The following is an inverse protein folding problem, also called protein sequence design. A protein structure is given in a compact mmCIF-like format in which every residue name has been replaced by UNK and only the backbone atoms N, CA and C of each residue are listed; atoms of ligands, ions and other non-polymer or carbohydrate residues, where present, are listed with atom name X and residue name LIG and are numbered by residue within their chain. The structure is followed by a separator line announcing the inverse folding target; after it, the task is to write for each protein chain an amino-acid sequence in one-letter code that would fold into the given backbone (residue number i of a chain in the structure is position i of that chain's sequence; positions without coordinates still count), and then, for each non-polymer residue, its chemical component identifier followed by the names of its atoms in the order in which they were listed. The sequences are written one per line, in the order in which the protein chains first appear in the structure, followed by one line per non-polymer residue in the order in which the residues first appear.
data_IF_598295427773
#
_entry.id   IF_598295427773
#
_cell.length_a   1.000
_cell.length_b   1.000
_cell.length_c   1.000
_cell.angle_alpha   90.00
_cell.angle_beta   90.00
_cell.angle_gamma   90.00
#
_symmetry.space_group_name_H-M   'P 1'
#
loop_
_entity.id
_entity.type
_entity.pdbx_description
1 polymer ?
#
# COMPACT_ATOMS: atom_id res chain seq x y z
N UNK A 1 -35.91 10.70 24.94
CA UNK A 1 -34.81 10.77 23.75
C UNK A 1 -34.21 9.80 23.75
N UNK A 2 -33.98 8.78 22.74
CA UNK A 2 -33.64 7.24 22.71
C UNK A 2 -32.46 7.86 21.93
N UNK A 3 -31.13 7.01 22.05
CA UNK A 3 -29.70 6.98 21.22
C UNK A 3 -29.99 6.56 20.34
N UNK A 4 -29.88 7.23 19.31
CA UNK A 4 -29.42 6.48 17.80
C UNK A 4 -28.18 5.76 17.69
N UNK A 5 -28.37 4.43 17.47
CA UNK A 5 -27.73 3.57 17.47
C UNK A 5 -26.58 4.21 16.38
N UNK A 6 -25.67 4.07 16.74
CA UNK A 6 -24.63 4.35 15.65
C UNK A 6 -23.81 3.06 15.29
N UNK A 7 -24.85 2.68 14.14
CA UNK A 7 -24.32 1.48 13.16
C UNK A 7 -22.79 2.11 12.42
N UNK A 8 -21.96 1.63 12.91
CA UNK A 8 -20.20 1.77 12.38
C UNK A 8 -20.37 1.54 11.32
N UNK A 9 -20.22 2.59 10.11
CA UNK A 9 -19.74 2.17 8.80
C UNK A 9 -19.34 0.85 7.91
N UNK A 10 -19.98 0.10 7.21
CA UNK A 10 -19.24 -1.36 7.18
C UNK A 10 -18.17 -0.92 6.25
N UNK A 11 -17.36 -0.11 6.80
CA UNK A 11 -15.89 0.15 5.88
C UNK A 11 -14.77 -0.92 6.01
N UNK A 12 -15.32 -2.24 6.16
CA UNK A 12 -14.67 -3.24 6.44
C UNK A 12 -14.65 -3.98 4.65
N UNK A 13 -14.13 -3.33 3.87
CA UNK A 13 -13.36 -3.63 2.74
C UNK A 13 -12.95 -4.19 2.31
N UNK A 14 -13.17 -5.92 1.93
CA UNK A 14 -11.97 -6.92 2.46
C UNK A 14 -10.29 -6.90 1.61
N UNK A 15 -10.94 -5.78 0.08
CA UNK A 15 -10.04 -5.54 -1.06
C UNK A 15 -9.13 -4.42 -0.15
N UNK A 16 -9.81 -3.04 0.57
CA UNK A 16 -9.00 -2.32 1.17
C UNK A 16 -8.22 -3.00 2.10
N UNK A 17 -8.68 -3.48 3.55
CA UNK A 17 -7.56 -4.74 4.13
C UNK A 17 -6.77 -5.58 3.74
N UNK A 18 -7.22 -5.88 2.48
CA UNK A 18 -6.07 -6.86 1.89
C UNK A 18 -5.05 -6.03 0.91
N UNK A 19 -5.08 -4.62 0.77
CA UNK A 19 -4.39 -3.62 0.38
C UNK A 19 -3.60 -2.88 0.83
N UNK A 20 -3.93 -2.38 2.04
CA UNK A 20 -3.14 -1.74 3.47
C UNK A 20 -2.13 -2.95 4.08
N UNK A 21 -2.64 -4.55 4.07
CA UNK A 21 -1.37 -4.88 4.51
C UNK A 21 -0.49 -5.19 3.41
N UNK A 22 -0.57 -5.45 2.30
CA UNK A 22 0.43 -5.61 0.81
C UNK A 22 0.84 -3.99 1.14
N UNK A 23 0.72 -2.85 1.43
CA UNK A 23 1.08 -1.62 1.18
C UNK A 23 2.18 -1.71 2.60
N UNK A 24 2.09 -2.36 3.91
CA UNK A 24 2.64 -2.67 5.08
C UNK A 24 3.60 -3.49 4.70
N UNK A 25 3.45 -4.54 3.71
CA UNK A 25 4.69 -5.57 3.76
C UNK A 25 5.68 -4.69 2.93
N UNK A 26 5.41 -4.25 1.89
CA UNK A 26 5.88 -3.31 0.95
C UNK A 26 7.30 -2.27 1.46
N UNK A 27 6.69 -1.48 2.61
CA UNK A 27 7.58 -0.73 3.27
C UNK A 27 8.22 -1.50 4.08
N UNK A 28 7.99 -2.59 5.04
CA UNK A 28 8.69 -3.32 5.72
C UNK A 28 10.04 -3.62 4.66
N UNK A 29 10.11 -4.26 3.29
CA UNK A 29 10.96 -4.90 2.41
C UNK A 29 11.80 -3.28 1.91
N UNK A 30 11.33 -2.37 1.98
CA UNK A 30 12.17 -1.49 1.54
C UNK A 30 12.84 -0.32 2.37
N UNK A 31 11.98 -0.74 3.72
CA UNK A 31 12.56 -0.03 5.00
C UNK A 31 14.52 -0.39 5.33
N UNK A 32 14.85 -1.46 5.26
CA UNK A 32 16.26 -1.81 5.51
C UNK A 32 17.62 -1.15 4.26
N UNK A 33 17.05 -0.55 3.22
CA UNK A 33 17.28 -0.58 1.91
C UNK A 33 18.40 0.79 2.04
N UNK A 34 19.38 1.13 0.96
CA UNK A 34 20.19 2.34 0.82
C UNK A 34 19.12 3.99 1.28
N UNK A 35 19.74 4.13 1.59
CA UNK A 35 18.88 5.86 1.60
C UNK A 35 18.39 6.62 0.23
N UNK A 36 19.30 6.74 -0.46
CA UNK A 36 18.79 7.08 -1.66
C UNK A 36 17.75 5.83 -2.57
N UNK A 37 17.79 5.15 -1.98
CA UNK A 37 16.94 3.52 -3.00
C UNK A 37 15.97 4.29 -2.44
N UNK A 38 15.84 3.55 -1.07
CA UNK A 38 14.45 3.64 0.08
C UNK A 38 13.67 5.16 0.08
N UNK A 39 14.40 6.40 -0.63
CA UNK A 39 13.69 7.34 -0.53
C UNK A 39 12.83 7.76 -1.89
N UNK A 40 13.25 7.00 -3.06
CA UNK A 40 12.66 7.04 -4.43
C UNK A 40 11.03 5.78 -4.10
N UNK A 41 11.64 4.79 -3.69
CA UNK A 41 10.81 3.51 -3.16
C UNK A 41 9.74 4.25 -2.27
N UNK A 42 9.78 4.37 -1.12
CA UNK A 42 8.93 5.07 -0.14
C UNK A 42 8.09 6.02 -1.12
N UNK A 43 8.45 7.06 -1.67
CA UNK A 43 7.74 8.00 -2.99
C UNK A 43 6.84 7.37 -3.48
N UNK A 44 7.33 6.21 -4.04
CA UNK A 44 6.19 5.08 -4.77
C UNK A 44 4.98 4.72 -4.13
N UNK A 45 5.56 4.26 -2.97
CA UNK A 45 4.50 3.62 -2.16
C UNK A 45 3.42 4.48 -1.96
N UNK A 46 3.75 5.85 -1.31
CA UNK A 46 3.01 6.83 -0.76
C UNK A 46 1.91 7.50 -2.17
N UNK A 47 2.29 7.28 -3.19
CA UNK A 47 1.56 7.61 -4.48
C UNK A 47 0.62 6.44 -4.89
N UNK A 48 1.31 5.61 -4.21
CA UNK A 48 0.02 4.19 -4.35
C UNK A 48 -1.03 4.31 -3.44
N UNK A 49 -0.63 4.74 -2.42
CA UNK A 49 -1.72 4.57 -1.03
C UNK A 49 -2.12 6.14 -0.99
N UNK A 50 -2.06 7.12 -1.99
CA UNK A 50 -2.92 8.08 -2.33
C UNK A 50 -4.05 7.64 -3.64
N UNK A 51 -3.38 7.15 -4.12
CA UNK A 51 -4.08 6.23 -5.13
C UNK A 51 -5.25 5.36 -4.70
N UNK A 52 -5.11 4.87 -3.55
CA UNK A 52 -6.00 3.88 -3.33
C UNK A 52 -6.90 4.03 -2.16
N UNK A 53 -7.09 5.56 -1.89
CA UNK A 53 -8.37 6.32 -1.52
C UNK A 53 -9.03 6.70 -2.51
N UNK A 54 -8.94 6.49 -3.80
CA UNK A 54 -9.59 7.25 -5.31
C UNK A 54 -10.12 5.70 -5.49
N UNK A 55 -9.01 5.21 -5.94
CA UNK A 55 -9.30 4.07 -6.60
C UNK A 55 -8.35 2.22 -6.41
N UNK A 56 -9.64 2.40 -5.31
CA UNK A 56 -8.18 0.94 -4.92
C UNK A 56 -8.17 -0.61 -6.11
N UNK A 57 -8.68 -0.46 -7.12
CA UNK A 57 -8.53 -1.55 -7.70
C UNK A 57 -7.23 -1.46 -8.74
N UNK A 58 -6.73 -0.38 -9.07
CA UNK A 58 -5.82 0.19 -10.18
C UNK A 58 -4.61 0.38 -9.14
N UNK A 59 -4.77 0.89 -7.54
CA UNK A 59 -4.00 0.89 -6.70
C UNK A 59 -3.82 -0.31 -6.20
N UNK A 60 -4.08 -1.50 -6.56
CA UNK A 60 -3.93 -2.96 -6.09
C UNK A 60 -3.14 -3.51 -7.48
N UNK A 61 -3.41 -3.17 -8.52
CA UNK A 61 -2.38 -3.18 -10.10
C UNK A 61 -1.24 -2.61 -9.86
N UNK A 62 -1.15 -1.25 -9.34
CA UNK A 62 0.10 -0.52 -9.62
C UNK A 62 1.02 -1.34 -8.57
N UNK A 63 0.51 -1.82 -7.23
CA UNK A 63 1.26 -2.14 -6.42
C UNK A 63 2.12 -3.93 -6.64
N UNK A 64 0.87 -4.46 -7.28
CA UNK A 64 1.33 -5.57 -7.78
C UNK A 64 2.73 -5.13 -8.46
N UNK A 65 2.60 -4.84 -9.59
CA UNK A 65 3.65 -3.97 -10.46
C UNK A 65 4.56 -3.63 -10.04
N UNK A 66 4.69 -3.11 -8.75
CA UNK A 66 5.23 -2.21 -8.16
C UNK A 66 6.59 -3.42 -7.16
N UNK A 67 6.20 -4.79 -6.71
CA UNK A 67 6.11 -5.84 -6.10
C UNK A 67 7.35 -6.45 -7.62
N UNK A 68 6.58 -6.85 -8.40
CA UNK A 68 7.31 -7.43 -9.40
C UNK A 68 8.89 -6.90 -9.62
N UNK A 69 8.72 -5.14 -10.04
CA UNK A 69 9.92 -5.11 -10.25
C UNK A 69 10.95 -4.79 -8.88
N UNK A 70 10.47 -4.50 -7.80
CA UNK A 70 11.66 -4.64 -6.55
C UNK A 70 12.11 -6.17 -6.52
N UNK A 71 10.99 -6.99 -7.31
CA UNK A 71 11.39 -8.53 -6.84
C UNK A 71 12.85 -9.00 -8.24
N UNK A 72 12.44 -8.38 -9.20
CA UNK A 72 13.11 -8.41 -10.42
C UNK A 72 14.66 -7.23 -10.46
N UNK A 73 14.80 -6.51 -10.03
CA UNK A 73 15.53 -5.20 -9.80
C UNK A 73 16.92 -6.19 -9.27
N UNK A 74 17.96 -6.21 -10.07
CA UNK A 74 18.99 -7.07 -9.05
C UNK A 74 19.57 -5.98 -8.16
N UNK A 75 19.43 -7.30 -6.44
CA UNK A 75 20.03 -6.53 -6.02
C UNK A 75 21.32 -6.32 -5.97
N UNK A 76 22.43 -5.63 -5.35
CA UNK A 76 23.60 -5.39 -5.37
C UNK A 76 24.40 -6.69 -5.17
N UNK A 77 24.74 -6.76 -5.90
CA UNK A 77 25.88 -7.91 -5.79
C UNK A 77 27.34 -7.36 -5.26
#
# INVERSE_FOLDING_TARGET
MSPVPWTRPEWDDPALTLLAEQLRDAHRLVAPLPAETRQRLIRHLLAITDLAKRDSDLAARRLETFLADFRDAPGPR
#
